data_IF_032371317436
#
_entry.id   IF_032371317436
#
_cell.length_a   1.000
_cell.length_b   1.000
_cell.length_c   1.000
_cell.angle_alpha   90.00
_cell.angle_beta   90.00
_cell.angle_gamma   90.00
#
_symmetry.space_group_name_H-M   'P 1'
#
loop_
_entity.id
_entity.type
_entity.pdbx_description
1 polymer ?
#
# COMPACT_ATOMS: atom_id res chain seq x y z
N UNK A 1 19.19 -7.93 82.20
CA UNK A 1 19.01 -9.11 81.47
C UNK A 1 20.18 -9.22 80.12
N UNK A 2 20.24 -10.42 80.13
CA UNK A 2 21.52 -10.17 78.95
C UNK A 2 20.92 -10.41 77.08
N UNK A 3 21.62 -9.83 76.86
CA UNK A 3 22.79 -10.11 75.81
C UNK A 3 23.43 -8.82 74.59
N UNK A 4 24.64 -8.44 74.91
CA UNK A 4 25.39 -9.08 74.07
C UNK A 4 25.13 -9.20 72.51
N UNK A 5 26.13 -9.16 71.43
CA UNK A 5 26.47 -9.62 70.59
C UNK A 5 26.46 -8.43 68.77
N UNK A 6 27.58 -8.22 69.00
CA UNK A 6 28.85 -7.89 67.58
C UNK A 6 28.57 -8.94 66.30
N UNK A 7 28.81 -9.03 65.32
CA UNK A 7 29.21 -9.88 64.45
C UNK A 7 28.53 -9.29 62.97
N UNK A 8 28.87 -8.37 61.89
CA UNK A 8 29.67 -8.33 61.07
C UNK A 8 30.09 -9.74 60.02
N UNK A 9 29.86 -9.54 59.11
CA UNK A 9 30.32 -10.74 57.82
C UNK A 9 29.52 -11.30 57.29
N UNK A 10 29.40 -11.16 56.40
CA UNK A 10 29.78 -11.67 54.58
C UNK A 10 29.19 -11.22 53.55
N UNK A 11 30.49 -10.31 52.64
CA UNK A 11 30.28 -10.38 50.80
C UNK A 11 30.04 -11.81 50.25
N UNK A 12 28.66 -10.73 49.26
CA UNK A 12 28.47 -11.81 48.25
C UNK A 12 28.11 -10.65 47.20
N UNK A 13 29.19 -10.40 46.08
CA UNK A 13 28.62 -10.02 44.93
C UNK A 13 27.68 -10.65 44.01
N UNK A 14 26.36 -9.97 43.75
CA UNK A 14 25.60 -10.73 42.43
C UNK A 14 25.73 -9.61 41.57
N UNK A 15 26.94 -9.32 40.68
CA UNK A 15 26.83 -9.04 39.46
C UNK A 15 25.51 -9.53 39.12
N UNK A 16 24.40 -8.96 38.78
CA UNK A 16 23.73 -9.43 37.45
C UNK A 16 23.79 -8.91 36.52
N UNK A 17 23.81 -10.34 35.80
CA UNK A 17 24.34 -10.52 34.44
C UNK A 17 23.12 -10.13 33.96
N UNK A 18 23.27 -9.39 33.36
CA UNK A 18 22.32 -8.80 32.02
C UNK A 18 22.30 -9.86 30.64
N UNK A 19 21.33 -11.00 30.96
CA UNK A 19 21.45 -11.94 29.68
C UNK A 19 20.93 -10.95 28.82
N UNK A 20 21.80 -10.02 27.77
CA UNK A 20 21.22 -9.48 26.72
C UNK A 20 20.90 -10.90 25.63
N UNK A 21 19.91 -10.98 25.79
CA UNK A 21 19.23 -11.96 24.92
C UNK A 21 19.42 -11.36 23.45
N UNK A 22 20.38 -11.47 23.02
CA UNK A 22 20.07 -10.96 21.46
C UNK A 22 19.23 -12.32 20.51
N UNK A 23 18.12 -11.76 20.94
CA UNK A 23 17.27 -12.64 19.57
C UNK A 23 17.82 -12.35 18.73
N UNK A 24 18.23 -13.08 17.70
CA UNK A 24 18.33 -13.27 16.56
C UNK A 24 17.01 -12.37 15.77
N UNK A 25 16.95 -11.05 15.42
CA UNK A 25 16.57 -10.67 14.80
C UNK A 25 16.52 -11.66 13.16
N UNK A 26 15.68 -12.85 12.93
CA UNK A 26 15.72 -13.41 11.70
C UNK A 26 15.24 -12.52 10.98
N UNK A 27 16.42 -11.68 10.06
CA UNK A 27 16.36 -11.15 9.00
C UNK A 27 16.05 -11.70 7.76
N UNK A 28 14.69 -12.21 7.38
CA UNK A 28 14.29 -13.08 6.79
C UNK A 28 14.51 -12.31 5.15
N UNK A 29 15.93 -13.03 4.84
CA UNK A 29 15.88 -12.05 3.42
C UNK A 29 15.05 -12.42 2.44
N UNK A 30 14.80 -11.55 1.89
CA UNK A 30 13.43 -11.51 0.62
C UNK A 30 14.19 -12.33 -0.60
N UNK A 31 13.38 -12.29 -1.02
CA UNK A 31 13.87 -13.91 -2.35
C UNK A 31 14.09 -13.03 -3.11
N UNK A 32 15.15 -13.00 -3.55
CA UNK A 32 16.17 -11.77 -4.39
C UNK A 32 15.48 -12.08 -6.15
N UNK A 33 15.29 -11.17 -6.69
CA UNK A 33 14.47 -11.21 -7.67
C UNK A 33 15.71 -11.25 -9.01
N UNK A 34 15.37 -12.20 -9.92
CA UNK A 34 16.77 -12.54 -11.11
C UNK A 34 16.04 -11.16 -12.30
N UNK A 35 16.87 -11.02 -12.92
CA UNK A 35 17.04 -9.95 -14.14
C UNK A 35 15.78 -9.71 -14.56
N UNK A 36 15.29 -11.28 -15.26
CA UNK A 36 13.65 -11.49 -16.58
C UNK A 36 12.95 -10.53 -15.28
N UNK A 37 12.75 -11.20 -13.78
CA UNK A 37 11.59 -10.82 -12.90
C UNK A 37 11.63 -8.90 -12.72
N UNK A 38 13.09 -8.77 -12.67
CA UNK A 38 13.24 -7.17 -12.00
C UNK A 38 12.40 -6.34 -13.38
N UNK A 39 12.76 -7.42 -14.59
CA UNK A 39 12.73 -6.45 -16.02
C UNK A 39 11.17 -6.16 -16.15
N UNK A 40 10.35 -7.30 -15.91
CA UNK A 40 9.08 -7.65 -15.91
C UNK A 40 8.18 -6.60 -15.06
N UNK A 41 8.69 -6.85 -13.73
CA UNK A 41 8.08 -5.93 -12.88
C UNK A 41 8.15 -4.31 -13.20
N UNK A 42 9.50 -3.61 -13.36
CA UNK A 42 9.57 -2.82 -14.13
C UNK A 42 8.91 -2.34 -15.10
N UNK A 43 8.97 -3.16 -16.86
CA UNK A 43 7.85 -2.91 -17.25
C UNK A 43 6.37 -2.67 -17.09
N UNK A 44 5.86 -3.40 -16.14
CA UNK A 44 4.36 -3.37 -15.56
C UNK A 44 4.01 -2.28 -14.69
N UNK A 45 5.33 -1.75 -13.73
CA UNK A 45 5.02 -0.83 -13.13
C UNK A 45 5.20 0.84 -14.49
N UNK A 46 5.99 0.85 -15.24
CA UNK A 46 5.62 2.09 -15.80
C UNK A 46 3.91 1.82 -16.66
N UNK A 47 3.64 0.47 -17.16
CA UNK A 47 2.66 0.29 -17.91
C UNK A 47 1.26 1.13 -17.14
N UNK A 48 0.84 0.76 -15.40
CA UNK A 48 0.34 1.45 -14.83
C UNK A 48 0.31 2.71 -14.87
N UNK A 49 1.52 3.17 -14.25
CA UNK A 49 1.46 4.57 -14.81
C UNK A 49 1.25 5.41 -16.08
N UNK A 50 1.33 4.37 -17.36
CA UNK A 50 0.58 4.80 -18.73
C UNK A 50 -0.54 5.38 -18.60
N UNK A 51 -1.01 4.22 -17.70
CA UNK A 51 -2.80 4.41 -17.44
C UNK A 51 -3.63 5.52 -17.29
N UNK A 52 -2.50 6.42 -16.47
CA UNK A 52 -3.27 7.55 -15.78
C UNK A 52 -3.63 8.96 -16.53
N UNK A 53 -3.28 8.50 -18.15
CA UNK A 53 -3.37 8.97 -19.35
C UNK A 53 -4.93 8.83 -20.16
N UNK A 54 -5.02 7.94 -19.44
CA UNK A 54 -6.21 6.77 -20.61
C UNK A 54 -7.80 8.22 -20.30
N UNK A 55 -8.71 8.41 -21.33
CA UNK A 55 -9.11 9.15 -21.69
C UNK A 55 -10.30 9.33 -20.74
N UNK A 56 -10.68 7.50 -19.95
CA UNK A 56 -12.05 7.39 -19.71
C UNK A 56 -11.40 5.59 -18.82
N UNK A 57 -12.35 5.38 -17.97
CA UNK A 57 -12.23 4.14 -17.27
C UNK A 57 -12.05 3.30 -18.54
N UNK A 58 -12.88 2.75 -19.20
CA UNK A 58 -13.00 2.23 -19.78
C UNK A 58 -11.87 1.72 -20.92
N UNK A 59 -11.06 2.96 -21.53
CA UNK A 59 -10.13 3.22 -22.35
C UNK A 59 -9.04 2.15 -21.47
N UNK A 60 -9.01 2.63 -19.92
CA UNK A 60 -8.24 1.40 -18.91
C UNK A 60 -8.16 0.89 -18.75
N UNK A 61 -9.22 0.06 -18.90
CA UNK A 61 -9.91 -1.52 -18.40
C UNK A 61 -9.32 -2.39 -19.76
N UNK A 62 -9.74 -1.74 -21.05
CA UNK A 62 -8.91 -2.48 -22.39
C UNK A 62 -7.74 -2.47 -22.32
N UNK A 63 -7.09 -1.42 -22.10
CA UNK A 63 -5.26 -1.77 -21.75
C UNK A 63 -4.79 -2.65 -20.77
N UNK A 64 -5.45 -2.64 -20.32
CA UNK A 64 -5.11 -3.57 -19.10
C UNK A 64 -5.51 -5.41 -19.71
N UNK A 65 -6.81 -5.67 -20.16
CA UNK A 65 -7.28 -6.82 -20.56
C UNK A 65 -6.02 -6.89 -21.87
N UNK A 66 -5.42 -6.41 -22.15
CA UNK A 66 -4.42 -6.11 -23.48
C UNK A 66 -3.37 -6.65 -23.18
N UNK A 67 -2.71 -6.18 -21.85
CA UNK A 67 -1.43 -6.06 -21.09
C UNK A 67 -1.76 -7.34 -20.61
N UNK A 68 -2.62 -7.85 -20.14
CA UNK A 68 -2.87 -9.43 -19.27
C UNK A 68 -2.48 -10.20 -20.03
N UNK A 69 -2.72 -10.38 -21.31
CA UNK A 69 -2.68 -11.34 -22.75
C UNK A 69 -1.71 -11.15 -23.02
N UNK A 70 -0.60 -9.79 -22.84
CA UNK A 70 0.42 -9.89 -23.59
C UNK A 70 1.70 -10.36 -22.72
N UNK A 71 1.34 -10.25 -21.15
CA UNK A 71 2.60 -10.83 -20.23
C UNK A 71 2.17 -12.18 -20.19
N UNK A 72 1.07 -12.81 -19.89
CA UNK A 72 0.53 -13.90 -19.82
C UNK A 72 1.51 -14.90 -20.94
N UNK A 73 1.51 -14.17 -22.21
CA UNK A 73 2.51 -15.22 -23.12
C UNK A 73 4.03 -14.78 -22.74
N UNK A 74 4.33 -13.65 -22.51
CA UNK A 74 5.85 -13.43 -22.08
C UNK A 74 6.06 -13.93 -21.33
N UNK A 75 5.74 -14.49 -20.34
CA UNK A 75 6.02 -15.30 -18.94
C UNK A 75 5.85 -16.59 -18.78
N UNK A 76 4.86 -17.03 -20.15
CA UNK A 76 5.00 -18.58 -20.12
C UNK A 76 6.24 -18.76 -20.73
N UNK A 77 6.66 -17.94 -21.42
CA UNK A 77 7.82 -18.67 -22.03
C UNK A 77 9.21 -18.01 -21.87
N UNK A 78 9.26 -17.24 -20.61
CA UNK A 78 10.51 -16.89 -19.57
C UNK A 78 10.72 -17.62 -18.54
N UNK A 79 11.55 -17.39 -17.79
CA UNK A 79 12.31 -17.88 -16.33
C UNK A 79 11.83 -16.97 -15.22
N UNK A 80 10.23 -16.88 -14.86
CA UNK A 80 9.70 -15.87 -14.64
C UNK A 80 9.17 -17.15 -13.41
N UNK A 81 9.12 -17.08 -12.33
CA UNK A 81 8.76 -17.72 -11.05
C UNK A 81 7.10 -17.55 -10.78
N UNK A 82 6.48 -18.27 -10.22
CA UNK A 82 4.86 -18.02 -9.85
C UNK A 82 4.89 -17.37 -8.94
N UNK A 83 5.61 -17.17 -7.88
CA UNK A 83 5.15 -15.90 -6.90
C UNK A 83 4.94 -14.60 -7.57
N UNK A 84 6.51 -14.52 -8.65
CA UNK A 84 6.75 -13.11 -9.33
C UNK A 84 4.53 -13.60 -10.27
N UNK A 85 4.68 -14.17 -11.27
CA UNK A 85 3.63 -14.51 -12.00
C UNK A 85 2.34 -13.68 -11.18
N UNK A 86 1.61 -14.38 -9.49
CA UNK A 86 1.23 -13.59 -8.77
C UNK A 86 1.08 -12.29 -8.50
N UNK A 87 2.18 -12.06 -8.32
CA UNK A 87 2.41 -10.74 -8.19
C UNK A 87 1.88 -9.39 -9.14
N UNK A 88 2.46 -9.82 -10.50
CA UNK A 88 2.01 -9.32 -11.84
C UNK A 88 0.40 -9.06 -11.68
N UNK A 89 -0.40 -10.37 -11.74
CA UNK A 89 -1.81 -10.68 -11.63
C UNK A 89 -2.70 -9.82 -10.38
N UNK A 90 -1.65 -9.75 -9.51
CA UNK A 90 -2.23 -8.79 -8.25
C UNK A 90 -2.44 -7.18 -8.91
N UNK A 91 -1.39 -6.92 -9.28
CA UNK A 91 -1.11 -5.63 -9.70
C UNK A 91 -2.08 -5.03 -10.91
N UNK A 92 -2.12 -6.02 -11.66
CA UNK A 92 -3.09 -5.73 -12.83
C UNK A 92 -4.93 -6.18 -12.52
N UNK A 93 -4.97 -6.67 -11.41
CA UNK A 93 -6.56 -7.09 -11.20
C UNK A 93 -6.65 -6.15 -10.48
N UNK A 94 -5.58 -5.18 -9.31
CA UNK A 94 -5.92 -4.12 -8.92
C UNK A 94 -5.70 -2.76 -8.98
N UNK A 95 -5.52 -2.40 -10.89
CA UNK A 95 -5.47 -1.77 -11.66
C UNK A 95 -6.81 -1.73 -12.33
N UNK A 96 -7.41 -2.84 -12.63
CA UNK A 96 -8.41 -3.43 -13.34
C UNK A 96 -9.96 -2.89 -12.58
N UNK A 97 -9.54 -3.62 -10.94
CA UNK A 97 -10.51 -3.47 -9.64
C UNK A 97 -10.72 -1.42 -9.51
N UNK A 98 -9.55 -0.77 -9.59
CA UNK A 98 -9.46 0.49 -9.15
C UNK A 98 -10.43 1.88 -10.03
N UNK A 99 -9.98 1.05 -11.43
CA UNK A 99 -11.06 2.32 -12.91
C UNK A 99 -12.38 1.61 -12.98
N UNK A 100 -12.44 0.43 -12.45
CA UNK A 100 -14.07 -0.02 -12.05
C UNK A 100 -14.85 0.69 -10.87
N UNK A 101 -14.39 0.33 -10.02
CA UNK A 101 -14.55 1.26 -8.59
C UNK A 101 -14.75 2.62 -9.42
N UNK A 102 -13.75 3.30 -10.09
CA UNK A 102 -14.17 4.92 -10.13
C UNK A 102 -14.78 4.93 -11.43
N UNK A 103 -15.45 3.85 -12.15
CA UNK A 103 -16.33 3.86 -12.99
C UNK A 103 -17.53 4.44 -12.37
N UNK A 104 -17.67 3.36 -11.43
CA UNK A 104 -19.04 3.30 -10.90
C UNK A 104 -18.43 2.25 -9.21
N UNK A 105 -18.66 2.71 -8.21
CA UNK A 105 -18.39 2.21 -6.76
C UNK A 105 -19.50 0.65 -6.85
N UNK A 106 -20.46 0.77 -7.63
CA UNK A 106 -21.41 -0.82 -7.45
C UNK A 106 -21.06 -1.08 -8.77
N UNK A 107 -20.28 -1.66 -9.74
CA UNK A 107 -20.12 -1.61 -10.95
C UNK A 107 -19.81 -3.15 -10.57
N UNK A 108 -20.61 -4.26 -11.34
CA UNK A 108 -21.07 -6.02 -11.00
C UNK A 108 -19.81 -6.55 -10.73
N UNK A 109 -18.79 -5.97 -11.61
CA UNK A 109 -17.74 -6.74 -11.78
C UNK A 109 -16.94 -6.72 -10.53
N UNK A 110 -16.89 -5.67 -9.44
CA UNK A 110 -15.74 -5.20 -9.07
C UNK A 110 -15.65 -6.58 -7.72
N UNK A 111 -16.98 -6.74 -7.25
CA UNK A 111 -16.83 -8.04 -6.19
C UNK A 111 -16.18 -9.34 -6.74
N UNK A 112 -16.77 -9.89 -7.83
CA UNK A 112 -16.24 -11.14 -8.53
C UNK A 112 -14.56 -11.20 -8.91
N UNK A 113 -14.10 -10.19 -9.56
CA UNK A 113 -12.73 -9.82 -10.05
C UNK A 113 -12.33 -9.58 -8.50
N UNK A 114 -12.43 -8.68 -8.02
CA UNK A 114 -11.55 -9.00 -6.39
C UNK A 114 -11.54 -9.81 -5.66
N UNK A 115 -12.79 -11.32 -5.52
CA UNK A 115 -12.61 -11.66 -4.38
C UNK A 115 -11.70 -13.00 -5.38
N UNK A 116 -11.99 -13.52 -6.32
CA UNK A 116 -11.22 -14.56 -6.91
C UNK A 116 -9.49 -14.13 -6.43
N UNK A 117 -9.75 -12.68 -6.76
CA UNK A 117 -7.65 -12.98 -6.93
C UNK A 117 -7.57 -12.84 -5.11
N UNK A 118 -8.40 -12.52 -4.60
CA UNK A 118 -8.26 -12.91 -3.23
C UNK A 118 -8.02 -14.18 -2.78
N UNK A 119 -8.79 -14.79 -3.07
CA UNK A 119 -8.70 -16.16 -3.05
C UNK A 119 -7.09 -17.09 -3.03
N UNK A 120 -6.93 -16.52 -4.40
CA UNK A 120 -5.56 -16.98 -5.09
C UNK A 120 -4.48 -16.83 -3.99
N UNK A 121 -4.73 -15.43 -3.36
CA UNK A 121 -3.37 -14.68 -2.68
C UNK A 121 -3.66 -15.57 -1.19
N UNK A 122 -4.42 -15.84 -0.59
CA UNK A 122 -4.90 -16.80 0.34
C UNK A 122 -4.46 -17.84 0.26
N UNK A 123 -4.79 -18.63 -1.01
CA UNK A 123 -3.96 -20.40 -1.35
C UNK A 123 -2.63 -20.38 -1.59
N UNK A 124 -2.06 -19.04 -2.23
CA UNK A 124 -0.55 -19.39 -1.99
C UNK A 124 -0.14 -19.32 -0.55
N UNK A 125 -0.10 -18.03 -0.03
CA UNK A 125 0.60 -18.03 1.52
C UNK A 125 -0.01 -19.00 2.36
N UNK A 126 -1.00 -20.00 2.25
CA UNK A 126 -1.17 -21.08 2.80
C UNK A 126 -0.61 -22.64 2.19
N UNK A 127 -0.58 -22.66 0.88
CA UNK A 127 0.57 -23.73 0.42
C UNK A 127 2.40 -23.08 0.38
N UNK A 128 2.58 -22.47 0.83
CA UNK A 128 4.24 -21.97 0.66
C UNK A 128 4.55 -21.28 2.42
N UNK A 129 3.69 -21.75 3.06
CA UNK A 129 3.50 -21.37 4.75
C UNK A 129 4.85 -21.21 4.64
N UNK A 130 5.88 -20.31 5.07
CA UNK A 130 7.25 -20.51 5.82
C UNK A 130 8.38 -20.71 4.93
N UNK A 131 7.99 -20.49 3.56
CA UNK A 131 9.07 -19.95 2.77
C UNK A 131 9.71 -18.64 2.53
N UNK A 132 10.93 -17.99 2.43
CA UNK A 132 10.69 -16.74 2.05
C UNK A 132 10.21 -15.96 0.76
N UNK A 133 9.78 -15.31 1.30
CA UNK A 133 8.79 -14.29 -0.35
C UNK A 133 9.03 -13.52 -1.04
N UNK A 134 9.23 -12.55 -1.89
CA UNK A 134 9.02 -11.42 -2.23
C UNK A 134 8.91 -10.20 -1.37
N UNK A 135 9.41 -9.26 -1.25
CA UNK A 135 8.36 -7.74 -0.52
C UNK A 135 7.35 -7.63 -1.80
N UNK A 136 7.52 -7.71 -3.00
CA UNK A 136 6.83 -7.70 -3.70
C UNK A 136 5.32 -8.30 -3.90
N UNK A 137 5.66 -9.48 -3.65
CA UNK A 137 4.15 -10.82 -2.78
C UNK A 137 3.57 -9.62 -1.79
N UNK A 138 4.12 -9.95 -0.55
CA UNK A 138 3.34 -8.98 0.65
C UNK A 138 3.02 -7.46 0.45
N UNK A 139 3.73 -6.75 -0.22
CA UNK A 139 2.93 -5.49 -1.08
C UNK A 139 1.77 -5.81 -1.62
N UNK A 140 1.39 -6.58 -2.92
CA UNK A 140 0.54 -6.32 -3.78
C UNK A 140 -1.10 -7.29 -3.37
N UNK A 141 -0.56 -8.47 -2.21
CA UNK A 141 -1.26 -9.00 -1.37
C UNK A 141 -2.07 -8.02 -0.23
N UNK A 142 -1.42 -6.97 0.09
CA UNK A 142 -2.14 -5.84 0.95
C UNK A 142 -3.46 -5.35 0.08
N UNK A 143 -2.62 -4.88 -0.89
CA UNK A 143 -3.36 -4.59 -1.76
C UNK A 143 -4.82 -4.50 -2.17
N UNK A 144 -4.40 -6.33 -2.63
CA UNK A 144 -5.84 -7.25 -2.95
C UNK A 144 -6.68 -7.15 -1.70
N UNK A 145 -6.19 -7.99 -0.77
CA UNK A 145 -6.84 -7.83 0.66
C UNK A 145 -7.73 -6.59 0.90
N UNK A 146 -6.39 -5.27 0.84
CA UNK A 146 -8.01 -4.04 1.15
C UNK A 146 -8.81 -4.09 0.23
N UNK A 147 -8.89 -4.40 -0.72
CA UNK A 147 -10.00 -3.87 -1.78
C UNK A 147 -11.30 -4.97 -1.50
N UNK A 148 -10.80 -6.69 -0.90
CA UNK A 148 -11.98 -7.00 -0.62
C UNK A 148 -12.33 -6.80 0.07
N UNK A 149 -11.33 -6.45 1.46
CA UNK A 149 -12.57 -6.34 3.25
C UNK A 149 -13.98 -5.07 2.57
N UNK A 150 -14.36 -4.69 1.80
CA UNK A 150 -15.38 -3.69 2.00
C UNK A 150 -16.95 -5.16 1.19
N UNK A 151 -16.37 -6.35 0.58
CA UNK A 151 -17.15 -7.23 0.22
C UNK A 151 -17.21 -8.84 1.23
N UNK A 152 -16.51 -8.22 2.41
CA UNK A 152 -16.36 -9.37 3.36
C UNK A 152 -17.37 -9.50 4.50
N UNK A 153 -17.59 -10.61 5.76
CA UNK A 153 -18.34 -9.99 6.72
C UNK A 153 -17.74 -9.08 7.28
N UNK A 154 -18.22 -8.31 8.54
CA UNK A 154 -17.50 -7.07 9.13
C UNK A 154 -15.95 -8.20 10.29
N UNK A 155 -16.73 -9.05 10.42
CA UNK A 155 -15.75 -9.69 11.61
C UNK A 155 -14.64 -10.47 10.79
N UNK A 156 -14.54 -11.12 9.62
CA UNK A 156 -13.32 -11.20 8.36
C UNK A 156 -12.38 -9.71 8.12
N UNK A 157 -13.42 -8.84 7.69
CA UNK A 157 -12.78 -7.85 7.13
C UNK A 157 -11.75 -7.14 8.41
N UNK A 158 -12.54 -7.03 9.52
CA UNK A 158 -11.47 -6.68 10.36
C UNK A 158 -10.16 -7.64 10.68
N UNK A 159 -10.28 -9.35 10.55
CA UNK A 159 -9.56 -9.57 10.30
C UNK A 159 -8.41 -9.32 9.64
N UNK A 160 -8.57 -9.17 8.23
CA UNK A 160 -7.96 -8.91 6.88
C UNK A 160 -7.12 -7.53 7.03
N UNK A 161 -7.62 -6.42 8.18
CA UNK A 161 -6.99 -5.48 8.21
C UNK A 161 -5.76 -5.36 8.78
N UNK A 162 -5.80 -6.42 9.93
CA UNK A 162 -4.62 -6.59 10.16
C UNK A 162 -3.52 -6.98 9.80
N UNK A 163 -3.73 -8.34 8.59
CA UNK A 163 -2.89 -9.10 8.27
C UNK A 163 -2.94 -7.83 6.72
N UNK A 164 -3.34 -7.31 6.12
CA UNK A 164 -3.04 -5.87 5.36
C UNK A 164 -1.89 -5.66 6.27
N UNK A 165 -2.18 -4.83 7.00
CA UNK A 165 -0.96 -4.18 8.14
C UNK A 165 0.37 -5.18 8.52
N UNK A 166 -0.09 -6.33 8.64
CA UNK A 166 0.87 -7.16 8.44
C UNK A 166 2.37 -7.20 7.00
N UNK A 167 1.03 -7.52 6.15
CA UNK A 167 1.50 -7.63 5.08
C UNK A 167 2.86 -6.45 4.81
N UNK A 168 2.03 -5.27 4.54
CA UNK A 168 3.13 -4.08 4.57
C UNK A 168 4.25 -4.12 5.48
N UNK A 169 4.13 -4.26 6.89
CA UNK A 169 5.42 -4.16 7.80
C UNK A 169 6.17 -4.84 7.32
N UNK A 170 5.92 -6.55 6.73
CA UNK A 170 6.59 -7.42 6.23
C UNK A 170 7.61 -7.02 5.20
N UNK A 171 6.74 -6.44 4.43
CA UNK A 171 7.36 -5.78 3.21
C UNK A 171 8.25 -4.71 3.86
N UNK A 172 8.39 -3.90 4.44
CA UNK A 172 9.05 -2.84 4.90
C UNK A 172 10.03 -2.71 5.81
N UNK A 173 9.80 -4.14 6.43
CA UNK A 173 11.16 -4.57 7.57
C UNK A 173 12.10 -5.45 6.28
N UNK A 174 11.43 -6.10 4.94
CA UNK A 174 12.19 -6.40 4.04
C UNK A 174 12.90 -5.44 3.01
N UNK A 175 12.23 -4.23 3.20
CA UNK A 175 12.95 -2.95 1.87
C UNK A 175 12.46 -1.93 2.67
N UNK A 176 12.69 -1.42 3.73
CA UNK A 176 12.37 -0.01 4.00
C UNK A 176 12.17 1.25 3.12
N UNK A 177 12.86 1.17 2.07
CA UNK A 177 11.98 1.91 0.91
C UNK A 177 11.50 1.87 0.00
N UNK A 178 10.90 0.56 0.52
CA UNK A 178 10.05 0.44 -0.92
C UNK A 178 8.96 1.30 -0.85
N UNK A 179 8.64 2.48 -2.34
CA UNK A 179 7.73 3.42 -1.78
C UNK A 179 6.71 3.30 -2.05
N UNK A 180 6.02 2.26 -2.75
CA UNK A 180 4.41 1.89 -3.04
C UNK A 180 4.19 1.45 -1.85
N UNK A 181 4.82 0.51 -1.08
CA UNK A 181 4.43 -0.26 0.63
C UNK A 181 4.30 1.16 1.44
N UNK A 182 5.21 2.23 1.23
CA UNK A 182 5.10 3.22 2.52
C UNK A 182 3.84 4.22 2.06
N UNK A 183 3.32 4.32 0.70
CA UNK A 183 2.08 5.08 0.45
C UNK A 183 0.70 3.95 0.91
N UNK A 184 1.00 2.84 0.92
CA UNK A 184 -0.30 2.08 0.96
C UNK A 184 -0.59 1.84 2.67
N UNK A 185 0.88 1.57 2.79
CA UNK A 185 0.55 1.74 4.57
C UNK A 185 0.40 3.25 4.97
N UNK A 186 0.80 4.09 4.86
CA UNK A 186 0.52 5.58 4.81
C UNK A 186 -1.69 5.54 4.88
N UNK A 187 -2.25 5.36 3.73
CA UNK A 187 -3.47 5.15 3.79
C UNK A 187 -4.21 4.22 5.00
N UNK A 188 -3.28 3.13 4.73
CA UNK A 188 -4.12 2.40 6.05
C UNK A 188 -3.52 3.10 7.51
N UNK A 189 -2.99 3.55 7.73
CA UNK A 189 -2.79 4.34 8.79
C UNK A 189 -3.52 5.18 8.88
N UNK A 190 -3.81 5.93 7.87
CA UNK A 190 -4.87 7.23 7.90
C UNK A 190 -6.11 6.60 8.48
N UNK A 191 -6.89 5.28 7.96
CA UNK A 191 -8.23 5.18 8.08
C UNK A 191 -8.27 4.07 9.35
N UNK A 192 -7.11 3.36 9.76
CA UNK A 192 -7.43 2.42 10.66
C UNK A 192 -7.22 3.58 12.34
N UNK A 193 -8.34 3.02 13.40
CA UNK A 193 -8.04 3.13 14.28
C UNK A 193 -7.01 3.27 15.30
N UNK A 194 -6.22 4.28 16.13
CA UNK A 194 -5.29 4.36 16.76
C UNK A 194 -4.91 3.33 17.66
N UNK A 195 -5.96 2.78 18.35
CA UNK A 195 -5.97 1.11 19.32
C UNK A 195 -5.11 0.18 18.33
N UNK A 196 -5.73 0.09 17.13
CA UNK A 196 -5.41 -0.56 15.76
C UNK A 196 -3.92 -0.77 15.67
N UNK A 197 -3.15 0.54 15.93
CA UNK A 197 -1.40 0.79 15.06
C UNK A 197 -2.00 1.79 13.97
N UNK A 198 -3.47 2.85 13.31
CA UNK A 198 -3.26 3.64 12.86
C UNK A 198 -3.18 5.00 13.48
N UNK A 199 -3.16 6.25 12.53
CA UNK A 199 -3.23 7.80 13.12
C UNK A 199 -2.68 8.39 11.90
N UNK A 200 -3.15 9.60 11.80
CA UNK A 200 -3.02 10.59 10.69
C UNK A 200 -1.56 10.83 11.04
N UNK A 201 -0.81 11.00 11.86
CA UNK A 201 0.59 11.41 12.75
C UNK A 201 1.61 9.80 11.52
N UNK A 202 0.95 8.87 11.67
CA UNK A 202 1.55 7.63 11.27
C UNK A 202 1.84 8.11 9.93
N UNK A 203 0.45 7.99 9.20
CA UNK A 203 0.16 8.25 7.99
C UNK A 203 1.29 9.59 6.97
N UNK A 204 1.40 10.47 8.01
CA UNK A 204 2.21 11.79 7.53
C UNK A 204 3.68 11.16 7.35
N UNK A 205 3.97 10.79 8.27
CA UNK A 205 5.10 10.39 8.35
C UNK A 205 5.92 9.33 7.08
N UNK A 206 4.74 8.28 7.01
CA UNK A 206 5.07 7.10 5.97
C UNK A 206 5.17 8.26 4.56
N UNK A 207 4.72 8.69 4.63
CA UNK A 207 4.37 9.66 2.74
C UNK A 207 5.85 10.66 2.88
N UNK A 208 6.29 11.16 3.86
CA UNK A 208 7.11 11.73 3.99
C UNK A 208 8.68 10.91 3.15
N UNK A 209 8.62 10.02 4.18
CA UNK A 209 9.30 8.85 4.22
C UNK A 209 9.71 8.56 2.62
N UNK A 210 8.18 7.88 2.32
CA UNK A 210 8.33 7.77 0.88
C UNK A 210 8.39 8.74 -0.47
N UNK A 211 7.90 10.31 -0.32
CA UNK A 211 8.67 10.90 -1.41
C UNK A 211 10.10 11.53 -0.91
N UNK A 212 10.72 11.45 0.09
CA UNK A 212 12.19 11.16 0.33
C UNK A 212 13.11 10.23 -0.25
N UNK A 213 12.88 9.28 -0.27
CA UNK A 213 13.38 8.22 -0.56
C UNK A 213 12.88 7.84 -2.25
N UNK A 214 11.74 8.21 -2.98
CA UNK A 214 11.22 8.46 -4.16
C UNK A 214 12.26 8.53 -5.48
N UNK A 215 12.62 7.43 -6.54
CA UNK A 215 13.84 7.72 -7.15
C UNK A 215 13.01 7.98 -8.57
N UNK A 216 12.16 7.32 -8.83
CA UNK A 216 10.99 7.52 -10.27
C UNK A 216 9.77 8.30 -10.33
N UNK A 217 9.68 8.34 -11.73
CA UNK A 217 8.62 9.70 -11.60
C UNK A 217 7.20 9.26 -10.79
N UNK A 218 6.71 8.04 -11.11
CA UNK A 218 5.64 7.01 -10.72
C UNK A 218 5.78 7.45 -8.79
N UNK A 219 6.82 6.88 -8.62
CA UNK A 219 7.04 7.16 -6.99
C UNK A 219 6.91 8.31 -6.51
N UNK A 220 7.70 9.62 -7.35
CA UNK A 220 7.59 11.11 -6.89
C UNK A 220 6.36 11.35 -7.08
N UNK A 221 5.35 10.92 -7.63
CA UNK A 221 4.31 11.61 -8.25
C UNK A 221 3.26 11.05 -7.27
N UNK A 222 3.08 9.77 -6.64
CA UNK A 222 2.38 9.40 -5.61
C UNK A 222 2.06 9.89 -4.32
N UNK A 223 3.58 9.86 -3.86
CA UNK A 223 4.04 10.27 -2.53
C UNK A 223 3.80 11.60 -2.23
N UNK A 224 3.76 12.46 -3.40
CA UNK A 224 3.77 13.63 -3.56
C UNK A 224 2.15 13.78 -3.54
N UNK A 225 1.29 13.52 -4.19
CA UNK A 225 0.37 13.48 -4.42
C UNK A 225 -0.93 13.31 -3.18
N UNK A 226 -0.52 11.84 -2.32
CA UNK A 226 -0.59 11.61 -0.93
C UNK A 226 -0.37 12.08 -0.15
N UNK A 227 0.73 12.95 0.18
CA UNK A 227 1.15 13.60 1.26
C UNK A 227 0.38 14.91 1.19
N UNK A 228 0.29 15.19 -0.39
CA UNK A 228 -1.12 17.00 0.06
C UNK A 228 -2.09 16.87 0.41
N UNK A 229 -2.44 15.52 0.38
CA UNK A 229 -3.69 15.41 0.99
C UNK A 229 -4.12 15.03 2.37
N UNK A 230 -2.99 14.51 2.69
CA UNK A 230 -2.46 14.43 4.66
C UNK A 230 -2.43 16.21 5.20
N UNK A 231 -1.47 16.97 4.10
CA UNK A 231 -1.72 17.80 4.12
C UNK A 231 -2.87 18.78 4.43
N UNK A 232 -3.32 18.72 3.30
CA UNK A 232 -4.89 19.91 3.42
C UNK A 232 -5.51 18.95 4.74
N UNK A 233 -5.98 17.49 5.26
CA UNK A 233 -6.65 17.29 6.16
C UNK A 233 -5.81 17.84 7.87
N UNK A 234 -4.56 18.38 7.76
CA UNK A 234 -4.25 18.93 8.72
C UNK A 234 -4.34 20.46 8.78
N UNK A 235 -5.02 20.84 7.90
CA UNK A 235 -5.09 23.04 7.52
C UNK A 235 -3.94 23.53 6.46
N UNK A 236 -2.93 22.24 6.19
CA UNK A 236 -2.03 23.30 5.30
C UNK A 236 -2.14 23.02 3.81
N UNK A 237 -3.56 24.26 3.91
CA UNK A 237 -3.47 24.42 2.60
C UNK A 237 -2.89 25.00 1.06
N UNK A 238 -2.11 25.87 1.79
CA UNK A 238 -1.11 26.65 0.58
C UNK A 238 0.22 25.10 0.77
N UNK A 239 0.70 24.63 1.65
CA UNK A 239 1.67 23.61 1.14
C UNK A 239 1.11 22.39 0.78
N UNK A 240 -0.44 21.90 0.76
CA UNK A 240 -0.77 20.80 -0.03
C UNK A 240 -1.25 21.24 -1.73
N UNK A 241 -1.34 22.71 -1.69
CA UNK A 241 -1.73 22.90 -3.06
C UNK A 241 -0.26 23.28 -3.64
N UNK A 242 0.77 23.60 -3.12
CA UNK A 242 1.89 23.40 -3.83
C UNK A 242 2.73 22.12 -4.08
N UNK A 243 2.27 20.93 -3.24
CA UNK A 243 2.47 19.54 -3.51
C UNK A 243 1.94 19.45 -4.66
N UNK A 244 0.31 19.50 -4.83
CA UNK A 244 -0.13 19.51 -6.00
C UNK A 244 0.74 19.75 -7.28
N UNK A 245 0.46 20.72 -7.38
CA UNK A 245 0.99 21.72 -8.38
C UNK A 245 2.35 20.92 -8.97
N UNK A 246 3.41 20.55 -8.00
CA UNK A 246 4.54 19.64 -7.87
C UNK A 246 3.55 18.50 -8.75
N UNK A 247 2.86 17.67 -7.85
CA UNK A 247 2.58 16.56 -8.35
C UNK A 247 1.79 16.68 -10.31
N UNK A 248 1.30 17.79 -10.53
CA UNK A 248 0.89 17.78 -11.85
C UNK A 248 1.96 18.13 -12.89
N UNK A 249 3.10 19.03 -12.49
CA UNK A 249 4.15 19.48 -12.88
C UNK A 249 5.27 18.20 -13.46
N UNK A 250 5.32 17.00 -12.28
CA UNK A 250 5.94 15.67 -12.72
C UNK A 250 5.08 14.91 -14.20
N UNK A 251 3.72 14.66 -13.94
CA UNK A 251 2.90 14.23 -14.57
C UNK A 251 1.63 15.02 -14.96
N UNK A 252 2.03 15.55 -16.16
CA UNK A 252 0.84 16.71 -16.49
C UNK A 252 -0.73 15.66 -17.07
N UNK A 253 -1.91 16.23 -16.72
CA UNK A 253 -2.62 16.28 -17.30
C UNK A 253 -3.37 14.43 -16.78
N UNK A 254 -2.91 14.11 -15.59
CA UNK A 254 -3.86 13.23 -14.90
C UNK A 254 -5.18 13.41 -14.51
N UNK A 255 -6.18 12.60 -14.61
CA UNK A 255 -7.22 12.72 -13.52
C UNK A 255 -7.38 13.22 -12.21
N UNK A 256 -6.12 12.36 -11.72
CA UNK A 256 -5.69 12.05 -10.03
C UNK A 256 -5.41 13.73 -10.13
N UNK A 257 -4.67 14.46 -10.29
CA UNK A 257 -4.35 16.12 -9.88
C UNK A 257 -5.27 16.88 -10.09
N UNK A 258 -5.91 16.75 -11.18
CA UNK A 258 -6.98 17.56 -11.72
C UNK A 258 -8.09 17.45 -10.36
N UNK A 259 -8.95 16.08 -10.40
CA UNK A 259 -9.80 15.52 -9.30
C UNK A 259 -9.65 15.87 -7.87
N UNK A 260 -8.46 15.84 -7.50
CA UNK A 260 -7.86 16.26 -6.28
C UNK A 260 -7.23 17.63 -5.69
N UNK A 261 -7.65 18.63 -6.73
CA UNK A 261 -7.62 19.70 -7.18
C UNK A 261 -8.93 20.40 -6.96
N UNK A 262 -9.91 19.46 -7.73
CA UNK A 262 -11.31 20.34 -7.41
C UNK A 262 -11.98 19.69 -5.89
N UNK A 263 -12.05 18.41 -5.75
CA UNK A 263 -11.64 18.14 -4.37
C UNK A 263 -11.36 19.29 -3.30
N UNK A 264 -10.26 19.74 -3.27
CA UNK A 264 -9.69 20.75 -2.05
C UNK A 264 -10.56 22.19 -2.58
N UNK A 265 -10.43 21.99 -3.22
CA UNK A 265 -11.42 23.73 -3.84
C UNK A 265 -13.03 23.45 -3.88
N UNK A 266 -13.47 22.52 -3.16
CA UNK A 266 -15.00 22.10 -2.71
C UNK A 266 -14.47 21.73 -1.21
N UNK A 267 -13.62 21.98 -0.67
CA UNK A 267 -13.21 21.76 0.98
C UNK A 267 -13.20 20.28 1.46
N UNK A 268 -12.99 19.52 0.78
CA UNK A 268 -13.04 18.08 0.63
C UNK A 268 -10.84 17.47 0.39
N UNK A 269 -10.53 16.92 1.23
CA UNK A 269 -9.48 15.51 0.79
C UNK A 269 -9.79 14.69 0.25
N UNK A 270 -9.00 14.04 -0.49
CA UNK A 270 -9.41 12.74 -1.22
C UNK A 270 -9.55 11.71 -0.01
N UNK A 271 -9.05 11.78 1.07
CA UNK A 271 -9.21 10.83 2.39
C UNK A 271 -10.58 10.90 2.96
N UNK A 272 -11.15 12.01 3.09
CA UNK A 272 -12.72 12.54 3.04
C UNK A 272 -13.57 12.18 1.87
N UNK A 273 -12.86 12.08 0.72
CA UNK A 273 -14.08 11.45 -0.33
C UNK A 273 -14.18 10.22 -0.53
N UNK A 274 -13.06 9.02 -0.46
CA UNK A 274 -13.56 7.75 -0.39
C UNK A 274 -14.36 7.13 0.41
N UNK A 275 -14.54 7.91 2.01
CA UNK A 275 -15.35 7.61 2.89
C UNK A 275 -16.86 8.32 2.73
N UNK A 276 -17.02 8.72 1.58
CA UNK A 276 -17.91 9.44 1.52
C UNK A 276 -18.71 10.16 0.20
N UNK A 277 -17.92 8.95 -0.67
CA UNK A 277 -17.84 9.07 -2.27
C UNK A 277 -19.23 9.58 -2.61
N UNK A 278 -20.42 8.65 -2.11
CA UNK A 278 -21.65 8.89 -2.99
C UNK A 278 -22.28 10.54 -2.50
N UNK A 279 -21.92 10.63 -1.61
CA UNK A 279 -22.54 12.25 -0.85
C UNK A 279 -21.11 13.23 -1.68
N UNK A 280 -20.47 12.91 -2.35
CA UNK A 280 -19.11 14.18 -2.35
C UNK A 280 -19.44 14.08 -3.84
N UNK A 281 -19.82 13.24 -4.54
CA UNK A 281 -20.18 12.73 -6.18
C UNK A 281 -21.75 13.53 -6.48
N UNK A 282 -22.62 13.75 -5.51
CA UNK A 282 -23.79 14.32 -5.69
C UNK A 282 -23.63 15.68 -6.08
N UNK A 283 -22.34 16.19 -4.95
CA UNK A 283 -22.26 17.89 -5.03
C UNK A 283 -20.70 18.09 -6.35
N UNK A 284 -20.76 17.41 -6.64
CA UNK A 284 -19.07 17.65 -7.56
C UNK A 284 -19.71 16.97 -8.89
N UNK A 285 -20.37 16.18 -8.92
CA UNK A 285 -20.64 15.49 -10.04
C UNK A 285 -19.66 15.59 -11.73
N UNK A 286 -19.90 16.33 -12.23
CA UNK A 286 -19.50 16.38 -13.82
C UNK A 286 -17.60 16.65 -13.48
N UNK A 287 -17.19 17.62 -12.54
CA UNK A 287 -16.01 17.94 -11.54
C UNK A 287 -15.04 17.15 -11.71
N UNK A 288 -15.50 15.50 -11.47
CA UNK A 288 -14.89 14.16 -10.78
C UNK A 288 -15.24 13.11 -12.01
N UNK A 289 -15.83 13.45 -13.13
CA UNK A 289 -15.60 12.53 -14.21
C UNK A 289 -14.38 12.43 -15.32
N UNK A 290 -14.03 11.16 -14.99
CA UNK A 290 -12.73 10.58 -16.13
C UNK A 290 -13.45 10.72 -17.49
#
# INVERSE_FOLDING_TARGET
>A
MQYKGQNIISKRFFSVFVILVLTPIAIHAAAVLTEAEAGVLAETTDFRFSLKTAASCAEAVEKIDAYAARIAENTANAAVSDEIKLVLENILVWEKYNYLYESDIKHPDLEPLIKTQYEKVKAWFKTHSGEPHSTWLYYTAGDILSCCMQFLPLTTAMSEGLTVKKYYDTALEQDPYMVFTLINIAQWYFYAPAISGGGKKKAHTALETARAVAKTVPEQFYATLLLSQVLFEEGEKRESAELLADADELYPGTYEARSFSALNGAGYSYFYYTLNREKVDKKLGAALKR
#
